data_IF_961480169454
#
_entry.id   IF_961480169454
#
_cell.length_a   1.000
_cell.length_b   1.000
_cell.length_c   1.000
_cell.angle_alpha   90.00
_cell.angle_beta   90.00
_cell.angle_gamma   90.00
#
_symmetry.space_group_name_H-M   'P 1'
#
loop_
_entity.id
_entity.type
_entity.pdbx_description
1 polymer ?
#
# COMPACT_ATOMS: atom_id res chain seq x y z
N UNK A 1 32.16 21.41 80.50
CA UNK A 1 31.75 21.88 79.54
C UNK A 1 30.89 20.94 78.64
N UNK A 2 29.63 21.50 78.94
CA UNK A 2 28.59 20.46 78.49
C UNK A 2 28.50 20.49 76.44
N UNK A 3 28.50 19.11 76.01
CA UNK A 3 27.93 18.89 74.91
C UNK A 3 26.74 19.46 74.43
N UNK A 4 26.24 20.12 73.49
CA UNK A 4 25.16 20.44 72.69
C UNK A 4 24.53 18.99 71.96
N UNK A 5 23.72 18.25 72.10
CA UNK A 5 23.00 17.18 71.53
C UNK A 5 22.33 17.91 70.28
N UNK A 6 22.23 17.95 69.48
CA UNK A 6 21.38 18.03 68.49
C UNK A 6 19.77 17.90 68.44
N UNK A 7 18.79 18.06 68.53
CA UNK A 7 17.86 17.28 68.73
C UNK A 7 17.48 17.84 66.82
N UNK A 8 17.12 16.17 66.74
CA UNK A 8 16.35 15.69 65.49
C UNK A 8 15.15 15.66 65.51
N UNK A 9 14.25 16.92 64.95
CA UNK A 9 12.79 17.02 65.52
C UNK A 9 12.53 16.06 64.23
N UNK A 10 12.09 14.62 64.81
CA UNK A 10 11.22 13.43 64.28
C UNK A 10 10.13 14.34 63.88
N UNK A 11 9.14 14.56 62.59
CA UNK A 11 8.29 15.04 61.87
C UNK A 11 7.44 13.32 61.84
N UNK A 12 6.68 13.78 62.95
CA UNK A 12 5.72 12.50 63.24
C UNK A 12 4.18 12.98 62.31
N UNK A 13 3.80 12.88 61.36
CA UNK A 13 3.50 13.04 59.99
C UNK A 13 2.04 12.31 60.52
N UNK A 14 1.52 12.80 60.67
CA UNK A 14 -0.21 12.20 61.42
C UNK A 14 -0.19 11.22 60.06
N UNK A 15 -1.22 9.96 60.35
CA UNK A 15 -1.71 8.93 60.03
C UNK A 15 -2.10 9.34 58.79
N UNK A 16 -3.46 10.34 58.95
CA UNK A 16 -4.08 11.36 58.24
C UNK A 16 -3.45 12.22 57.33
N UNK A 17 -2.47 12.63 57.10
CA UNK A 17 -1.44 13.35 56.14
C UNK A 17 -0.68 12.93 55.42
N UNK A 18 -0.06 11.54 56.27
CA UNK A 18 0.42 10.64 54.92
C UNK A 18 -0.56 9.98 53.87
N UNK A 19 -1.73 9.66 54.88
CA UNK A 19 -2.89 9.17 53.37
C UNK A 19 -3.43 10.04 52.59
N UNK A 20 -3.16 11.18 52.65
CA UNK A 20 -3.55 12.71 51.84
C UNK A 20 -2.05 12.68 50.66
N UNK A 21 -1.55 12.72 51.59
CA UNK A 21 -0.03 12.81 50.26
C UNK A 21 -0.08 11.50 49.58
N UNK A 22 -0.36 10.35 49.93
CA UNK A 22 -0.54 9.76 49.01
C UNK A 22 -1.45 9.22 47.81
N UNK A 23 -2.30 9.78 48.10
CA UNK A 23 -3.75 9.75 47.61
C UNK A 23 -3.71 10.97 46.22
N UNK A 24 -2.93 11.53 47.08
CA UNK A 24 -2.65 13.09 46.06
C UNK A 24 -1.79 12.28 45.16
N UNK A 25 -0.64 11.28 45.44
CA UNK A 25 0.39 10.93 44.09
C UNK A 25 0.04 9.94 43.42
N UNK A 26 -1.34 8.98 44.11
CA UNK A 26 -1.97 8.38 43.38
C UNK A 26 -2.91 9.22 42.42
N UNK A 27 -3.33 10.28 42.42
CA UNK A 27 -4.20 11.33 41.48
C UNK A 27 -3.03 12.04 40.58
N UNK A 28 -2.12 12.21 41.25
CA UNK A 28 -1.35 12.71 40.13
C UNK A 28 -0.62 11.64 39.06
N UNK A 29 -0.19 10.36 39.56
CA UNK A 29 -0.16 9.42 38.37
C UNK A 29 -1.06 9.09 37.53
N UNK A 30 -2.04 9.18 37.66
CA UNK A 30 -3.75 8.53 37.35
C UNK A 30 -3.92 9.90 35.89
N UNK A 31 -3.80 11.10 37.00
CA UNK A 31 -3.70 11.99 35.47
C UNK A 31 -2.76 12.11 34.47
N UNK A 32 -1.26 11.78 35.02
CA UNK A 32 -0.28 11.37 34.22
C UNK A 32 -0.94 10.64 33.18
N UNK A 33 -1.08 9.60 33.33
CA UNK A 33 -1.18 8.37 32.76
C UNK A 33 -2.88 8.96 31.58
N UNK A 34 -3.91 9.26 31.96
CA UNK A 34 -4.87 9.81 31.27
C UNK A 34 -4.41 10.65 30.08
N UNK A 35 -3.25 11.70 30.88
CA UNK A 35 -3.02 12.85 30.13
C UNK A 35 -2.02 11.50 28.44
N UNK A 36 -1.19 10.59 29.10
CA UNK A 36 -0.63 10.00 28.36
C UNK A 36 -1.43 9.31 27.16
N UNK A 37 -2.56 8.83 27.62
CA UNK A 37 -3.38 8.24 26.84
C UNK A 37 -4.24 8.53 26.52
N UNK A 38 -4.94 9.96 26.25
CA UNK A 38 -5.98 10.88 25.46
C UNK A 38 -5.50 11.87 24.63
N UNK A 39 -3.71 12.03 25.01
CA UNK A 39 -2.69 12.86 24.21
C UNK A 39 -2.02 12.55 23.21
N UNK A 40 -1.59 11.34 23.62
CA UNK A 40 -0.36 10.98 22.61
C UNK A 40 -1.43 10.26 21.47
N UNK A 41 -0.72 11.14 20.08
CA UNK A 41 -1.18 10.70 19.23
C UNK A 41 -0.60 9.06 18.65
N UNK A 42 0.41 8.50 19.55
CA UNK A 42 0.64 6.83 18.99
C UNK A 42 0.31 6.04 20.58
N UNK A 43 -0.50 5.02 20.27
CA UNK A 43 -1.40 4.22 21.17
C UNK A 43 -0.49 3.77 22.13
N UNK A 44 -0.27 3.73 23.19
CA UNK A 44 0.87 3.36 24.13
C UNK A 44 0.72 1.26 23.89
N UNK A 45 -0.09 1.18 23.46
CA UNK A 45 0.31 -0.49 23.30
C UNK A 45 0.45 -0.65 22.01
N UNK A 46 1.93 -1.31 21.12
CA UNK A 46 2.43 -1.78 20.38
C UNK A 46 1.47 -2.85 19.64
N UNK A 47 0.65 -2.74 18.94
CA UNK A 47 -0.24 -4.00 18.36
C UNK A 47 0.55 -4.33 17.26
N UNK A 48 1.71 -3.48 16.66
CA UNK A 48 2.03 -4.29 15.13
C UNK A 48 3.15 -5.53 15.58
N UNK A 49 2.41 -6.83 15.41
CA UNK A 49 3.61 -8.03 15.55
C UNK A 49 4.74 -8.24 14.70
N UNK A 50 4.63 -7.17 14.00
CA UNK A 50 6.22 -7.64 12.97
C UNK A 50 7.07 -7.04 13.73
N UNK A 51 7.11 -6.10 14.65
CA UNK A 51 8.04 -5.34 15.51
C UNK A 51 8.25 -6.09 16.62
N UNK A 52 7.80 -6.76 17.15
CA UNK A 52 7.84 -8.05 18.06
C UNK A 52 8.23 -9.18 17.17
N UNK A 53 8.93 -9.59 16.26
CA UNK A 53 9.99 -10.23 15.71
C UNK A 53 11.31 -9.80 15.93
N UNK A 54 12.02 -10.71 16.30
CA UNK A 54 13.89 -10.92 16.54
C UNK A 54 14.28 -10.20 15.69
N UNK A 55 14.93 -8.95 15.29
CA UNK A 55 15.69 -8.63 14.63
C UNK A 55 16.67 -9.48 14.51
N UNK A 56 17.15 -9.92 13.34
CA UNK A 56 18.58 -10.21 12.57
C UNK A 56 19.81 -9.35 12.79
N UNK A 57 20.59 -9.18 13.91
CA UNK A 57 21.68 -8.63 13.75
C UNK A 57 22.50 -8.61 12.99
N UNK A 58 22.60 -9.37 12.18
CA UNK A 58 24.05 -10.14 11.37
C UNK A 58 24.30 -9.43 10.38
N UNK A 59 22.94 -8.61 9.82
CA UNK A 59 22.72 -8.20 8.16
C UNK A 59 21.83 -7.14 8.37
N UNK A 60 22.53 -5.99 8.73
CA UNK A 60 21.32 -5.30 9.07
C UNK A 60 20.79 -4.26 7.20
N UNK A 61 21.61 -4.54 6.63
CA UNK A 61 21.29 -4.21 4.66
C UNK A 61 19.88 -5.04 4.41
N UNK A 62 20.12 -6.49 4.50
CA UNK A 62 18.82 -7.25 4.92
C UNK A 62 17.62 -7.15 5.21
N UNK A 63 17.84 -6.84 6.88
CA UNK A 63 16.84 -6.21 7.28
C UNK A 63 16.27 -4.95 6.80
N UNK A 64 17.03 -3.87 6.64
CA UNK A 64 16.36 -2.36 6.36
C UNK A 64 16.02 -2.70 4.53
N UNK A 65 16.38 -3.67 3.84
CA UNK A 65 15.67 -4.23 2.82
C UNK A 65 14.31 -5.05 2.94
N UNK A 66 14.22 -5.48 4.00
CA UNK A 66 13.09 -6.09 4.28
C UNK A 66 12.09 -5.09 4.93
N UNK A 67 12.46 -4.77 6.39
CA UNK A 67 11.35 -3.89 6.90
C UNK A 67 11.09 -2.61 5.59
N UNK A 68 12.01 -2.42 4.78
CA UNK A 68 11.24 -1.49 3.16
C UNK A 68 10.26 -1.88 2.89
N UNK A 69 10.40 -3.10 2.08
CA UNK A 69 9.55 -3.90 1.34
C UNK A 69 8.38 -4.29 1.84
N UNK A 70 8.73 -4.93 3.68
CA UNK A 70 7.46 -5.02 4.63
C UNK A 70 6.32 -3.76 4.77
N UNK A 71 7.15 -2.93 5.04
CA UNK A 71 6.16 -1.66 5.11
C UNK A 71 5.43 -1.00 4.01
N UNK A 72 6.13 -1.19 2.93
CA UNK A 72 5.22 -0.72 1.23
C UNK A 72 4.07 -1.49 1.29
N UNK A 73 4.62 -2.70 1.57
CA UNK A 73 3.35 -4.07 1.57
C UNK A 73 2.03 -4.22 2.46
N UNK A 74 2.18 -3.50 3.32
CA UNK A 74 1.92 -3.70 5.03
C UNK A 74 0.81 -2.99 4.76
N UNK A 75 0.59 -1.84 4.42
CA UNK A 75 -0.17 -0.53 4.50
C UNK A 75 -1.15 0.00 3.24
N UNK A 76 -1.20 -1.02 1.77
CA UNK A 76 -1.87 -1.37 0.96
C UNK A 76 -3.23 -2.60 1.69
N UNK A 77 -3.88 -1.85 1.28
CA UNK A 77 -5.76 -2.19 1.82
C UNK A 77 -6.73 -2.10 -0.01
N UNK A 78 -6.85 -3.48 -0.26
CA UNK A 78 -7.96 -3.66 -1.69
C UNK A 78 -9.16 -3.86 -0.96
N UNK A 79 -10.08 -2.94 -1.86
CA UNK A 79 -11.19 -3.17 -1.50
C UNK A 79 -11.41 -3.82 -2.93
N UNK A 80 -12.68 -4.79 -2.70
CA UNK A 80 -13.81 -5.35 -3.76
C UNK A 80 -15.17 -5.24 -3.69
N UNK A 81 -15.54 -4.27 -5.07
CA UNK A 81 -16.95 -3.71 -4.92
C UNK A 81 -17.77 -4.50 -5.49
N UNK A 82 -18.82 -5.14 -5.62
CA UNK A 82 -19.71 -5.65 -6.31
C UNK A 82 -21.07 -5.08 -6.39
N UNK A 83 -21.91 -5.41 -7.17
CA UNK A 83 -23.31 -4.65 -7.47
C UNK A 83 -24.12 -5.58 -8.17
N UNK A 84 -25.72 -5.94 -7.86
CA UNK A 84 -26.24 -6.50 -9.03
C UNK A 84 -26.18 -6.43 -10.37
N UNK A 85 -26.19 -5.32 -10.89
CA UNK A 85 -25.76 -4.72 -12.48
C UNK A 85 -24.62 -3.94 -12.18
N UNK A 86 -24.31 -3.67 -13.74
CA UNK A 86 -22.62 -3.07 -13.50
C UNK A 86 -23.38 -1.57 -13.72
N UNK A 87 -24.17 -0.97 -14.22
CA UNK A 87 -24.27 0.64 -13.73
C UNK A 87 -24.26 0.88 -12.40
N UNK A 88 -25.22 0.08 -11.82
CA UNK A 88 -25.00 0.14 -9.96
C UNK A 88 -23.25 -0.04 -9.30
N UNK A 89 -23.15 -0.95 -10.27
CA UNK A 89 -21.69 -1.24 -9.55
C UNK A 89 -20.99 0.29 -9.89
N UNK A 90 -20.45 0.34 -10.95
CA UNK A 90 -19.98 1.85 -11.48
C UNK A 90 -20.16 3.01 -10.71
N UNK A 91 -20.93 3.27 -10.38
CA UNK A 91 -22.29 4.07 -9.31
C UNK A 91 -21.43 3.85 -7.67
N UNK A 92 -21.74 3.05 -7.34
CA UNK A 92 -21.17 2.32 -6.15
C UNK A 92 -19.30 2.90 -6.33
N UNK A 93 -18.62 2.17 -7.25
CA UNK A 93 -17.21 2.38 -6.94
C UNK A 93 -16.75 3.69 -6.98
N UNK A 94 -17.35 4.73 -7.87
CA UNK A 94 -16.89 6.19 -7.93
C UNK A 94 -17.55 6.76 -7.19
N UNK A 95 -18.90 6.70 -5.73
CA UNK A 95 -19.17 7.17 -4.59
C UNK A 95 -17.80 6.67 -3.46
N UNK A 96 -17.85 5.34 -3.70
CA UNK A 96 -16.49 4.57 -3.07
C UNK A 96 -15.51 5.70 -3.41
N UNK A 97 -14.41 5.30 -3.95
CA UNK A 97 -13.41 5.82 -4.80
C UNK A 97 -13.25 7.33 -3.99
N UNK A 98 -14.56 8.40 -4.56
CA UNK A 98 -14.52 9.50 -3.56
C UNK A 98 -14.42 9.47 -2.16
N UNK A 99 -15.40 8.75 -1.47
CA UNK A 99 -15.30 8.51 -0.28
C UNK A 99 -13.75 8.32 0.52
N UNK A 100 -13.15 7.19 -0.08
CA UNK A 100 -11.72 7.34 0.42
C UNK A 100 -10.78 8.22 0.03
N UNK A 101 -10.71 9.39 -0.74
CA UNK A 101 -9.98 10.38 -1.25
C UNK A 101 -10.22 11.11 -0.23
N UNK A 102 -11.42 10.96 0.01
CA UNK A 102 -12.11 12.38 0.67
C UNK A 102 -11.30 11.83 2.88
N UNK A 103 -11.52 11.03 2.82
CA UNK A 103 -10.99 10.70 4.42
C UNK A 103 -9.50 10.75 4.40
N UNK A 104 -9.26 11.26 5.50
CA UNK A 104 -8.12 11.20 5.94
C UNK A 104 -7.03 10.26 6.71
N UNK A 105 -7.71 8.84 6.45
CA UNK A 105 -6.67 7.72 7.15
C UNK A 105 -6.26 7.36 5.34
N UNK A 106 -6.27 7.56 4.66
CA UNK A 106 -5.67 6.82 3.30
C UNK A 106 -4.41 7.88 2.78
N UNK A 107 -3.59 7.38 2.64
CA UNK A 107 -2.16 8.28 2.34
C UNK A 107 -2.41 8.32 0.06
N UNK A 108 -2.61 7.38 -0.08
CA UNK A 108 -3.17 7.47 -1.79
C UNK A 108 -4.26 6.25 -1.82
N UNK A 109 -4.79 6.67 -2.95
CA UNK A 109 -6.15 6.06 -3.77
C UNK A 109 -5.83 5.56 -4.69
N UNK A 110 -5.71 4.26 -5.42
CA UNK A 110 -5.41 3.63 -7.15
C UNK A 110 -6.91 3.38 -6.93
N UNK A 111 -7.92 4.21 -7.36
CA UNK A 111 -9.41 3.78 -8.09
C UNK A 111 -9.48 3.76 -9.61
N UNK A 112 -10.48 4.65 -9.93
CA UNK A 112 -10.31 5.54 -11.47
C UNK A 112 -9.22 5.82 -12.03
N UNK A 113 -8.72 5.23 -12.61
CA UNK A 113 -7.95 5.75 -13.84
C UNK A 113 -7.97 6.10 -14.74
N UNK A 114 -7.40 7.68 -14.67
CA UNK A 114 -8.28 8.22 -15.71
C UNK A 114 -7.65 8.13 -17.65
N UNK A 115 -8.02 8.51 -18.43
CA UNK A 115 -7.58 8.41 -20.04
C UNK A 115 -5.70 9.03 -19.76
N UNK A 116 -5.83 10.00 -19.08
CA UNK A 116 -4.24 10.52 -18.99
C UNK A 116 -3.59 10.10 -18.31
N UNK A 117 -3.62 9.38 -17.15
CA UNK A 117 -3.04 8.64 -16.26
C UNK A 117 -2.56 7.46 -17.38
N UNK A 118 -3.33 6.70 -17.59
CA UNK A 118 -3.35 5.24 -18.81
C UNK A 118 -2.00 5.89 -19.84
N UNK A 119 -2.38 6.92 -20.19
CA UNK A 119 -1.24 7.17 -21.17
C UNK A 119 -0.07 7.76 -20.89
N UNK A 120 0.13 8.58 -19.72
CA UNK A 120 1.06 8.71 -18.98
C UNK A 120 2.39 7.12 -19.04
N UNK A 121 1.92 6.41 -18.13
CA UNK A 121 1.96 4.96 -17.69
C UNK A 121 2.46 4.73 -18.91
N UNK A 122 1.80 4.34 -20.06
CA UNK A 122 2.24 3.64 -21.66
C UNK A 122 3.73 4.51 -22.22
N UNK A 123 3.05 5.96 -21.61
CA UNK A 123 4.52 6.76 -22.57
C UNK A 123 5.98 5.96 -21.50
N UNK A 124 5.63 6.44 -20.04
CA UNK A 124 6.85 5.57 -19.64
C UNK A 124 6.80 4.33 -19.80
N UNK A 125 6.83 3.54 -19.97
CA UNK A 125 6.66 1.93 -20.04
C UNK A 125 7.42 1.98 -21.66
N UNK A 126 6.70 2.58 -22.41
CA UNK A 126 7.25 2.59 -23.75
C UNK A 126 8.77 3.30 -23.86
N UNK A 127 9.33 4.18 -23.01
CA UNK A 127 10.48 5.02 -23.21
C UNK A 127 11.80 3.63 -22.47
N UNK A 128 10.74 2.99 -21.59
CA UNK A 128 11.90 2.02 -20.80
C UNK A 128 11.80 0.69 -22.07
N UNK A 129 11.11 0.49 -23.00
CA UNK A 129 10.49 -0.82 -23.48
C UNK A 129 12.02 -1.66 -23.41
N UNK A 130 13.20 -1.32 -23.84
CA UNK A 130 14.22 -2.29 -24.01
C UNK A 130 14.70 -2.82 -22.48
N UNK A 131 14.29 -2.13 -21.30
CA UNK A 131 14.49 -2.79 -19.64
C UNK A 131 13.54 -3.32 -19.38
N UNK A 132 12.15 -3.94 -20.22
CA UNK A 132 11.39 -4.33 -20.56
C UNK A 132 11.19 -5.57 -21.04
N UNK A 133 12.62 -5.72 -22.05
CA UNK A 133 12.35 -7.14 -22.98
C UNK A 133 12.57 -8.89 -21.59
N UNK A 134 11.54 -8.97 -22.32
CA UNK A 134 11.34 -10.68 -21.71
C UNK A 134 12.52 -11.37 -21.94
N UNK A 135 12.74 -12.75 -20.86
CA UNK A 135 13.43 -13.48 -21.15
C UNK A 135 13.95 -13.79 -22.75
N UNK A 136 13.09 -14.59 -23.27
CA UNK A 136 12.56 -15.08 -24.38
C UNK A 136 12.80 -13.78 -25.79
N UNK A 137 12.78 -12.78 -25.96
CA UNK A 137 13.22 -11.57 -26.26
C UNK A 137 14.91 -11.43 -26.46
N UNK A 138 14.77 -11.45 -25.41
CA UNK A 138 16.41 -11.29 -24.90
C UNK A 138 16.83 -12.72 -25.93
N UNK A 139 16.64 -13.33 -25.80
CA UNK A 139 17.57 -14.97 -25.99
C UNK A 139 16.97 -14.86 -27.78
N UNK A 140 16.39 -14.81 -28.36
CA UNK A 140 15.48 -14.23 -29.72
C UNK A 140 16.77 -13.00 -30.35
N UNK A 141 16.74 -11.69 -29.32
CA UNK A 141 17.98 -11.07 -30.15
C UNK A 141 19.29 -11.15 -29.61
N UNK A 142 19.47 -11.89 -28.69
CA UNK A 142 20.78 -12.39 -29.15
C UNK A 142 21.15 -13.40 -30.06
N UNK A 143 20.86 -14.61 -29.91
CA UNK A 143 20.89 -15.65 -30.64
C UNK A 143 20.14 -15.90 -32.29
N UNK A 144 18.88 -15.41 -32.60
CA UNK A 144 18.51 -15.08 -33.67
C UNK A 144 17.61 -14.21 -34.02
N UNK A 145 18.44 -12.85 -33.90
CA UNK A 145 17.85 -11.57 -34.24
C UNK A 145 16.42 -11.46 -35.77
N UNK A 146 17.64 -12.56 -36.87
CA UNK A 146 16.59 -13.13 -38.08
C UNK A 146 15.37 -13.67 -37.60
N UNK A 147 14.98 -14.12 -36.97
CA UNK A 147 13.43 -14.57 -36.10
C UNK A 147 12.81 -13.13 -35.62
N UNK A 148 13.33 -12.48 -35.11
CA UNK A 148 12.35 -11.23 -34.68
C UNK A 148 12.24 -10.14 -35.96
N UNK A 149 13.02 -10.30 -36.59
CA UNK A 149 12.78 -9.83 -38.40
C UNK A 149 11.65 -10.28 -39.01
N UNK A 150 11.48 -11.55 -38.94
CA UNK A 150 10.75 -12.80 -39.66
C UNK A 150 9.13 -12.53 -38.80
N UNK A 151 9.09 -12.42 -37.50
CA UNK A 151 8.14 -12.17 -36.26
C UNK A 151 7.26 -10.83 -36.81
N UNK A 152 8.05 -9.67 -37.25
CA UNK A 152 7.82 -8.43 -37.44
C UNK A 152 7.05 -8.39 -39.17
N UNK A 153 7.41 -9.09 -39.87
CA UNK A 153 7.27 -9.47 -41.18
C UNK A 153 5.81 -9.79 -41.39
N UNK A 154 5.23 -10.72 -40.64
CA UNK A 154 4.44 -12.01 -40.46
C UNK A 154 3.82 -10.76 -39.73
N UNK A 155 3.17 -10.24 -39.18
CA UNK A 155 2.67 -9.29 -38.36
C UNK A 155 2.49 -8.30 -39.09
N UNK A 156 3.52 -7.73 -39.99
CA UNK A 156 2.89 -6.90 -41.18
C UNK A 156 2.04 -7.21 -41.92
N UNK A 157 1.78 -8.22 -42.69
CA UNK A 157 1.32 -9.18 -43.57
C UNK A 157 0.11 -10.06 -43.07
N UNK A 158 -0.46 -10.04 -41.71
CA UNK A 158 -1.59 -10.41 -40.86
C UNK A 158 -3.05 -8.97 -40.76
N UNK A 159 -3.49 -9.14 -41.64
CA UNK A 159 -4.27 -8.08 -41.23
C UNK A 159 -5.02 -8.03 -40.19
N UNK A 160 -4.82 -9.20 -38.93
CA UNK A 160 -5.75 -8.68 -37.98
C UNK A 160 -4.92 -8.34 -36.80
N UNK A 161 -3.17 -8.76 -37.32
CA UNK A 161 -2.60 -7.92 -36.12
C UNK A 161 -2.13 -6.93 -35.08
N UNK A 162 -3.48 -5.76 -36.52
CA UNK A 162 -3.45 -4.12 -35.97
C UNK A 162 -2.30 -3.50 -35.87
N UNK A 163 -1.19 -3.90 -36.76
CA UNK A 163 0.28 -3.40 -36.52
C UNK A 163 -0.12 -2.23 -37.77
N UNK A 164 0.50 -0.59 -37.16
CA UNK A 164 0.26 0.28 -38.00
C UNK A 164 2.08 1.01 -38.25
N UNK A 165 1.93 1.34 -39.09
CA UNK A 165 3.22 2.09 -39.80
C UNK A 165 3.75 3.06 -38.53
N UNK A 166 2.99 3.72 -38.24
CA UNK A 166 3.14 4.94 -37.29
C UNK A 166 4.10 3.96 -35.71
N UNK A 167 3.15 2.67 -35.58
CA UNK A 167 3.82 1.85 -34.11
C UNK A 167 4.95 1.63 -34.62
N UNK A 168 5.22 1.13 -35.80
CA UNK A 168 6.63 0.32 -36.40
C UNK A 168 7.62 1.90 -36.73
N UNK A 169 7.22 2.53 -36.70
CA UNK A 169 8.37 4.20 -36.89
C UNK A 169 8.55 4.66 -35.07
N UNK A 170 8.54 4.02 -34.31
CA UNK A 170 8.42 3.59 -33.34
C UNK A 170 9.02 2.77 -32.55
N UNK A 171 8.64 1.53 -32.75
CA UNK A 171 9.08 0.14 -32.70
C UNK A 171 9.35 -0.77 -33.16
N UNK A 172 10.56 -0.68 -33.99
CA UNK A 172 10.65 -1.41 -35.51
C UNK A 172 10.78 -3.02 -35.35
N UNK A 173 10.77 -3.51 -34.21
CA UNK A 173 10.70 -4.58 -33.76
C UNK A 173 9.98 -5.45 -32.97
N UNK A 174 8.68 -4.63 -32.78
CA UNK A 174 7.70 -4.75 -31.81
C UNK A 174 7.78 -5.03 -30.72
N UNK A 175 8.74 -4.91 -30.08
CA UNK A 175 9.40 -5.66 -28.70
C UNK A 175 8.06 -5.32 -27.15
N UNK A 176 7.61 -3.80 -27.54
CA UNK A 176 6.94 -3.52 -26.65
C UNK A 176 5.54 -4.40 -26.61
N UNK A 177 4.97 -4.19 -28.02
CA UNK A 177 3.44 -5.26 -28.20
C UNK A 177 4.02 -6.38 -28.06
N UNK A 178 4.57 -7.09 -28.21
CA UNK A 178 4.98 -8.35 -27.42
C UNK A 178 5.14 -8.58 -25.87
N UNK A 179 5.58 -7.71 -25.40
CA UNK A 179 5.93 -6.92 -23.99
C UNK A 179 4.53 -7.14 -23.22
N UNK A 180 3.63 -6.50 -23.83
CA UNK A 180 2.47 -5.63 -23.19
C UNK A 180 1.30 -7.56 -23.52
N UNK A 181 1.47 -7.89 -24.70
CA UNK A 181 1.01 -9.10 -24.88
C UNK A 181 1.57 -10.31 -23.58
N UNK A 182 2.42 -10.26 -23.55
CA UNK A 182 2.88 -11.21 -22.46
C UNK A 182 2.15 -10.61 -20.84
N UNK A 183 2.77 -9.75 -20.57
CA UNK A 183 1.97 -9.15 -19.19
C UNK A 183 0.25 -9.73 -19.63
N UNK A 184 -0.36 -9.00 -20.78
CA UNK A 184 -1.99 -9.39 -20.42
C UNK A 184 -2.14 -10.74 -20.37
N UNK A 185 -1.36 -11.55 -21.07
CA UNK A 185 -1.82 -13.17 -21.16
C UNK A 185 -1.38 -13.85 -19.51
N UNK A 186 -0.53 -13.10 -18.98
CA UNK A 186 -0.18 -13.51 -17.54
C UNK A 186 -1.46 -12.88 -16.51
N UNK A 187 -1.68 -11.58 -16.89
CA UNK A 187 -2.93 -11.14 -16.06
C UNK A 187 -4.38 -11.48 -16.42
N UNK A 188 -4.32 -12.58 -17.24
CA UNK A 188 -5.89 -12.80 -18.25
C UNK A 188 -7.05 -12.86 -16.90
N UNK A 189 -7.13 -13.04 -16.02
CA UNK A 189 -8.01 -12.49 -14.91
C UNK A 189 -8.48 -11.10 -14.12
N UNK A 190 -7.53 -9.88 -14.71
CA UNK A 190 -7.95 -8.82 -14.76
C UNK A 190 -7.95 -7.90 -15.86
N UNK A 191 -9.17 -6.85 -16.12
CA UNK A 191 -9.56 -5.97 -17.01
C UNK A 191 -9.40 -4.96 -16.70
N UNK A 192 -9.20 -3.74 -17.51
CA UNK A 192 -9.33 -2.00 -17.20
C UNK A 192 -10.80 -1.98 -17.98
N UNK A 193 -11.45 -1.99 -17.51
CA UNK A 193 -13.20 -1.61 -17.19
C UNK A 193 -13.58 -0.19 -16.94
N UNK A 194 -13.89 1.16 -17.86
CA UNK A 194 -14.54 2.13 -17.53
C UNK A 194 -13.25 2.72 -16.57
N UNK A 195 -11.80 2.50 -16.55
CA UNK A 195 -10.85 2.80 -15.69
C UNK A 195 -10.80 2.11 -14.71
N UNK A 196 -11.21 1.12 -14.22
CA UNK A 196 -11.18 0.40 -12.82
C UNK A 196 -10.53 -1.04 -13.50
N UNK A 197 -9.90 -0.94 -12.63
CA UNK A 197 -9.50 -2.88 -12.50
C UNK A 197 -10.21 -3.64 -12.21
N UNK A 198 -10.85 -4.31 -12.77
CA UNK A 198 -11.84 -5.75 -12.63
C UNK A 198 -11.41 -6.69 -13.05
N UNK A 199 -12.36 -7.67 -12.14
CA UNK A 199 -12.32 -9.00 -12.28
C UNK A 199 -13.72 -9.42 -12.52
N UNK A 200 -13.52 -10.50 -13.67
CA UNK A 200 -14.91 -11.18 -13.61
C UNK A 200 -14.65 -13.21 -12.83
N UNK A 201 -15.41 -13.12 -12.16
CA UNK A 201 -15.48 -14.61 -11.68
C UNK A 201 -17.06 -14.96 -11.08
N UNK A 202 -16.99 -15.71 -11.77
CA UNK A 202 -18.64 -16.97 -11.24
C UNK A 202 -19.89 -16.07 -12.16
N UNK A 203 -19.78 -15.39 -13.42
CA UNK A 203 -20.83 -14.41 -13.64
C UNK A 203 -20.92 -13.18 -13.38
N UNK A 204 -20.32 -13.23 -12.04
CA UNK A 204 -19.83 -11.89 -11.19
C UNK A 204 -18.84 -10.74 -11.91
N UNK A 205 -19.24 -9.46 -11.94
CA UNK A 205 -18.21 -8.57 -12.27
C UNK A 205 -17.90 -8.03 -10.93
N UNK A 206 -16.37 -8.18 -10.67
CA UNK A 206 -15.76 -7.47 -9.49
C UNK A 206 -15.01 -6.21 -9.81
N UNK A 207 -15.21 -4.94 -8.96
CA UNK A 207 -14.32 -3.61 -9.17
C UNK A 207 -13.34 -4.09 -7.84
N UNK A 208 -11.78 -3.53 -8.42
CA UNK A 208 -11.12 -3.34 -7.49
C UNK A 208 -10.48 -1.83 -7.37
N UNK A 209 -10.05 -1.77 -5.43
CA UNK A 209 -9.99 0.02 -5.45
C UNK A 209 -8.70 -0.35 -4.33
N UNK A 210 -7.60 -0.60 -4.45
CA UNK A 210 -6.83 -0.04 -3.72
C UNK A 210 -5.99 1.17 -2.66
N UNK A 211 -6.08 0.86 -1.72
CA UNK A 211 -5.64 2.45 -0.98
C UNK A 211 -4.69 2.18 0.12
N UNK A 212 -3.64 2.95 -0.03
CA UNK A 212 -2.45 2.84 1.03
C UNK A 212 -2.91 3.44 2.37
N UNK A 213 -2.63 2.77 3.14
CA UNK A 213 -3.08 3.71 4.74
C UNK A 213 -2.17 4.72 5.22
N UNK A 214 -2.87 5.48 6.13
CA UNK A 214 -1.40 6.87 6.88
C UNK A 214 -1.02 5.78 8.03
N UNK A 215 -1.41 4.91 8.44
CA UNK A 215 -1.33 4.20 9.91
C UNK A 215 -1.22 2.66 9.61
N UNK A 216 -0.13 2.20 10.26
CA UNK A 216 -0.04 0.63 10.16
C UNK A 216 -1.38 -0.35 10.23
N UNK A 217 -2.12 -1.59 9.51
CA UNK A 217 -3.11 -2.21 9.32
C UNK A 217 -3.05 -2.65 10.53
N UNK A 218 -1.78 -2.54 11.32
CA UNK A 218 -2.15 -3.40 12.85
C UNK A 218 -2.53 -2.51 14.17
N UNK A 219 -2.74 -0.73 13.90
CA UNK A 219 -2.64 -0.14 14.85
C UNK A 219 -4.38 -0.01 14.57
N UNK A 220 -4.67 0.44 15.47
CA UNK A 220 -6.26 0.55 16.05
C UNK A 220 -6.64 1.82 15.45
N UNK A 221 -6.04 2.41 14.77
CA UNK A 221 -6.31 3.85 14.02
C UNK A 221 -6.86 3.07 12.39
N UNK A 222 -6.10 2.07 12.16
CA UNK A 222 -5.98 1.38 10.76
C UNK A 222 -6.60 0.55 10.56
N UNK A 223 -7.04 -0.24 11.81
CA UNK A 223 -8.22 -0.89 11.54
C UNK A 223 -9.09 -0.39 11.87
N UNK A 224 -9.38 0.65 12.11
CA UNK A 224 -11.04 1.04 12.19
C UNK A 224 -11.25 1.90 10.96
N UNK A 225 -10.38 2.75 10.60
CA UNK A 225 -10.44 2.87 9.00
C UNK A 225 -10.50 1.82 7.72
N UNK A 226 -10.21 1.01 7.88
CA UNK A 226 -10.62 0.18 6.68
C UNK A 226 -12.48 -0.71 7.58
N UNK A 227 -12.39 -0.44 8.72
CA UNK A 227 -13.82 -0.60 9.46
C UNK A 227 -14.76 0.09 8.93
N UNK A 228 -14.77 1.42 8.87
CA UNK A 228 -15.61 2.44 8.18
C UNK A 228 -16.09 2.23 7.11
N UNK A 229 -15.29 1.57 6.13
CA UNK A 229 -15.35 1.29 5.14
C UNK A 229 -16.00 0.07 4.45
N UNK A 230 -16.12 -0.85 5.36
CA UNK A 230 -16.48 -2.55 5.44
C UNK A 230 -17.91 -2.39 5.52
N UNK A 231 -18.52 -2.28 3.77
CA UNK A 231 -20.29 -2.29 4.05
C UNK A 231 -20.11 -3.73 3.11
#
# INVERSE_FOLDING_TARGET
>A
MPKTLNSVSKLSLSTHTFALVWLNLVVLAGALLLKQWVWSAESPIETNILKLLPKNQQNPVAEQAFESVSASMSDKVIFVITAPDKNALFAAAAEFDKGLRQSNHFRDVVGKISPQEQQAWASYYFKHRFQLLTPEQRERLSQNPEQQVQHVIQSLYNPFSGVTGQELQSDPFLLFRDYLSQVTQQSSSFRLDNGYLSVEKDDAQYLLITAELKDSPYSLTGQLAVLIFKR
#
